data_IF_562823783696
#
_entry.id   IF_562823783696
#
_cell.length_a   1.000
_cell.length_b   1.000
_cell.length_c   1.000
_cell.angle_alpha   90.00
_cell.angle_beta   90.00
_cell.angle_gamma   90.00
#
_symmetry.space_group_name_H-M   'P 1'
#
loop_
_entity.id
_entity.type
_entity.pdbx_description
1 polymer ?
#
# COMPACT_ATOMS: atom_id res chain seq x y z
N UNK A 1 11.60 11.98 14.65
CA UNK A 1 11.43 11.09 13.71
C UNK A 1 11.93 11.05 12.65
N UNK A 2 13.33 10.11 12.44
CA UNK A 2 14.36 9.99 11.33
C UNK A 2 13.92 8.92 10.44
N UNK A 3 13.95 9.43 9.20
CA UNK A 3 13.91 9.28 8.17
C UNK A 3 14.97 8.82 7.43
N UNK A 4 15.61 8.28 6.39
CA UNK A 4 16.92 8.00 5.55
C UNK A 4 16.38 8.89 4.33
N UNK A 5 17.52 9.77 4.26
CA UNK A 5 17.37 10.37 2.85
C UNK A 5 18.03 9.67 1.95
N UNK A 6 17.35 10.08 0.61
CA UNK A 6 17.96 9.40 -0.84
C UNK A 6 17.98 10.42 -1.58
N UNK A 7 18.45 11.16 -1.80
CA UNK A 7 19.03 12.17 -2.74
C UNK A 7 19.02 11.64 -4.25
N UNK A 8 17.95 12.45 -5.10
CA UNK A 8 18.13 12.33 -6.47
C UNK A 8 17.75 13.53 -7.29
N UNK A 9 18.10 13.67 -8.50
CA UNK A 9 17.99 14.75 -9.23
C UNK A 9 17.13 15.52 -9.11
N UNK A 10 15.78 15.47 -9.14
CA UNK A 10 14.15 16.11 -9.29
C UNK A 10 14.00 16.41 -7.81
N UNK A 11 13.35 15.22 -7.09
CA UNK A 11 12.54 15.40 -5.76
C UNK A 11 13.83 14.13 -5.10
N UNK A 12 13.69 14.18 -3.63
CA UNK A 12 14.31 13.46 -2.63
C UNK A 12 13.42 12.04 -2.41
N UNK A 13 13.87 11.24 -2.25
CA UNK A 13 12.85 9.96 -1.41
C UNK A 13 13.25 10.00 -0.18
N UNK A 14 12.35 10.29 1.19
CA UNK A 14 12.22 9.92 2.22
C UNK A 14 11.81 8.44 2.69
N UNK A 15 12.78 7.87 3.03
CA UNK A 15 12.29 6.23 3.67
C UNK A 15 12.34 6.26 5.27
N UNK A 16 11.55 5.80 5.24
CA UNK A 16 11.11 5.20 6.83
C UNK A 16 11.57 3.64 7.08
N UNK A 17 12.12 3.05 6.28
CA UNK A 17 12.37 2.20 6.58
C UNK A 17 13.80 1.25 7.49
N UNK A 18 14.03 2.29 9.00
CA UNK A 18 15.25 1.78 9.81
C UNK A 18 14.87 0.52 9.95
N UNK A 19 15.86 -0.58 10.01
CA UNK A 19 15.98 -1.47 10.41
C UNK A 19 15.23 -2.71 9.38
N UNK A 20 14.92 -2.19 8.54
CA UNK A 20 13.70 -3.02 7.59
C UNK A 20 15.11 -3.04 6.05
N UNK A 21 15.17 -4.14 5.52
CA UNK A 21 16.19 -4.35 4.30
C UNK A 21 15.18 -3.74 2.98
N UNK A 22 15.86 -2.86 1.73
CA UNK A 22 14.59 -2.47 0.64
C UNK A 22 15.82 -3.12 -0.15
N UNK A 23 15.02 -3.94 -1.26
CA UNK A 23 15.64 -4.45 -2.07
C UNK A 23 16.12 -3.59 -3.21
N UNK A 24 17.03 -4.08 -3.82
CA UNK A 24 18.00 -3.24 -4.74
C UNK A 24 16.83 -2.56 -6.03
N UNK A 25 16.24 -3.85 -6.57
CA UNK A 25 15.09 -3.22 -7.44
C UNK A 25 14.06 -2.06 -7.01
N UNK A 26 13.51 -2.50 -6.03
CA UNK A 26 12.81 -1.43 -5.09
C UNK A 26 13.45 -0.13 -5.38
N UNK A 27 14.67 -0.12 -4.78
CA UNK A 27 15.11 1.12 -4.55
C UNK A 27 15.83 1.77 -6.19
N UNK A 28 15.92 0.93 -7.07
CA UNK A 28 15.76 1.51 -8.27
C UNK A 28 14.79 2.42 -9.14
N UNK A 29 13.53 1.31 -9.14
CA UNK A 29 12.42 1.86 -8.89
C UNK A 29 11.69 3.05 -8.59
N UNK A 30 12.42 3.43 -6.77
CA UNK A 30 12.02 4.64 -6.24
C UNK A 30 12.98 5.84 -6.73
N UNK A 31 14.19 5.46 -7.09
CA UNK A 31 14.73 6.54 -8.24
C UNK A 31 14.44 6.95 -9.25
N UNK A 32 13.72 6.03 -9.87
CA UNK A 32 13.30 6.35 -11.57
C UNK A 32 11.84 7.01 -11.21
N UNK A 33 11.11 6.85 -10.16
CA UNK A 33 10.03 7.85 -10.12
C UNK A 33 9.97 9.41 -9.42
N UNK A 34 11.39 9.25 -8.55
CA UNK A 34 11.52 10.12 -7.94
C UNK A 34 12.63 11.31 -9.17
N UNK A 35 12.96 10.75 -10.69
CA UNK A 35 13.74 11.77 -11.21
C UNK A 35 12.32 12.22 -12.25
N UNK A 36 11.29 11.80 -12.19
CA UNK A 36 9.78 12.33 -13.24
C UNK A 36 9.37 13.96 -12.34
N UNK A 37 9.39 14.83 -13.75
CA UNK A 37 9.67 16.17 -13.51
C UNK A 37 8.88 16.38 -12.75
N UNK A 38 7.31 16.08 -12.42
CA UNK A 38 5.71 16.07 -11.91
C UNK A 38 5.58 15.91 -10.59
N UNK A 39 7.06 14.83 -9.71
CA UNK A 39 7.31 14.77 -8.32
C UNK A 39 7.09 16.06 -7.73
N UNK A 40 5.95 16.37 -6.59
CA UNK A 40 5.65 17.25 -5.96
C UNK A 40 6.99 17.24 -4.32
N UNK A 41 7.80 17.79 -4.02
CA UNK A 41 8.39 18.11 -3.04
C UNK A 41 8.99 16.90 -2.60
N UNK A 42 8.51 15.35 -2.56
CA UNK A 42 9.50 14.22 -2.17
C UNK A 42 8.58 12.93 -2.41
N UNK A 43 9.25 11.92 -2.60
CA UNK A 43 8.43 10.16 -2.43
C UNK A 43 8.62 9.85 -0.92
N UNK A 44 7.88 9.58 -0.48
CA UNK A 44 7.47 9.25 0.85
C UNK A 44 7.52 7.61 0.38
N UNK A 45 8.22 7.12 1.76
CA UNK A 45 8.90 5.10 1.85
C UNK A 45 8.34 4.44 2.96
N UNK A 46 7.11 3.71 2.87
CA UNK A 46 6.95 3.18 4.13
C UNK A 46 7.47 1.38 4.53
N UNK A 47 8.02 1.20 5.23
CA UNK A 47 8.99 0.12 5.73
C UNK A 47 8.84 -1.52 5.09
N UNK A 48 6.54 -1.20 4.42
CA UNK A 48 6.31 -2.68 3.26
C UNK A 48 7.08 -2.24 2.01
N UNK A 49 7.74 -1.14 1.92
CA UNK A 49 8.10 -0.80 0.32
C UNK A 49 8.61 -2.12 -0.44
N UNK A 50 8.34 -3.15 -1.50
CA UNK A 50 8.82 -3.43 -2.55
C UNK A 50 8.74 -3.27 -3.93
N UNK A 51 9.17 -3.86 -4.80
CA UNK A 51 9.05 -3.88 -6.36
C UNK A 51 7.65 -4.26 -6.70
N UNK A 52 7.66 -2.91 -6.88
CA UNK A 52 5.75 -3.60 -7.93
C UNK A 52 5.56 -3.19 -9.29
N UNK A 53 4.43 -3.51 -10.04
CA UNK A 53 4.48 -3.45 -11.48
C UNK A 53 4.19 -1.82 -12.22
N UNK A 54 5.25 -0.60 -12.30
CA UNK A 54 5.27 0.41 -13.00
C UNK A 54 6.04 1.77 -11.54
N UNK A 55 5.19 1.39 -10.47
CA UNK A 55 5.71 1.62 -8.98
C UNK A 55 6.22 0.72 -8.20
N UNK A 56 6.67 1.18 -6.84
CA UNK A 56 6.78 0.27 -5.79
C UNK A 56 5.78 0.32 -5.25
N UNK A 57 5.07 -1.20 -4.19
CA UNK A 57 4.31 -0.73 -3.55
C UNK A 57 4.71 -0.60 -2.41
N UNK A 58 3.98 0.53 -1.38
CA UNK A 58 4.48 0.66 0.10
C UNK A 58 4.79 2.19 -0.61
N UNK A 59 4.63 3.03 -1.51
CA UNK A 59 4.99 4.29 -1.32
C UNK A 59 4.04 5.83 -2.09
N UNK A 60 3.83 6.77 -1.28
CA UNK A 60 3.77 7.96 -1.73
C UNK A 60 4.12 8.95 -2.72
N UNK A 61 3.90 8.81 -3.73
CA UNK A 61 3.97 9.58 -4.77
C UNK A 61 3.10 11.12 -5.34
N UNK A 62 3.52 12.01 -4.33
CA UNK A 62 2.59 13.37 -4.84
C UNK A 62 3.33 13.87 -6.13
N UNK A 63 2.17 13.81 -7.47
CA UNK A 63 2.25 14.99 -8.41
C UNK A 63 1.29 16.28 -8.16
N UNK A 64 1.92 17.03 -9.20
CA UNK A 64 1.41 18.40 -9.43
C UNK A 64 1.31 18.93 -11.16
N UNK A 65 0.04 18.67 -11.35
CA UNK A 65 -0.40 18.64 -12.99
C UNK A 65 -0.05 17.30 -13.72
N UNK A 66 -0.16 16.19 -13.22
CA UNK A 66 -0.12 15.06 -13.69
C UNK A 66 -0.30 13.71 -12.73
N UNK A 67 -1.16 12.61 -13.90
CA UNK A 67 -1.38 11.68 -12.69
C UNK A 67 -0.71 10.40 -13.31
N UNK A 68 0.06 9.18 -12.32
CA UNK A 68 0.63 8.25 -12.48
C UNK A 68 -0.31 7.09 -12.73
N UNK A 69 -1.26 6.58 -13.51
CA UNK A 69 -2.16 5.23 -13.30
C UNK A 69 -1.75 4.18 -12.72
N UNK A 70 -0.22 3.81 -13.39
CA UNK A 70 0.37 2.54 -12.61
C UNK A 70 1.01 2.70 -11.13
N UNK A 71 1.13 4.05 -10.49
CA UNK A 71 1.22 4.57 -9.08
C UNK A 71 0.17 3.80 -8.28
N UNK A 72 -1.17 4.11 -9.00
CA UNK A 72 -2.32 3.29 -8.26
C UNK A 72 -2.64 2.23 -7.55
N UNK A 73 -1.92 0.96 -8.67
CA UNK A 73 -2.06 -0.42 -8.44
C UNK A 73 -3.17 -0.98 -9.86
N UNK A 74 -2.73 -1.78 -9.87
CA UNK A 74 -3.79 -2.81 -11.05
C UNK A 74 -5.19 -3.25 -10.39
N UNK A 75 -5.70 -3.11 -8.81
CA UNK A 75 -6.63 -3.49 -8.39
C UNK A 75 -7.01 -1.70 -7.35
N UNK A 76 -8.01 -1.37 -7.58
CA UNK A 76 -7.86 0.35 -7.83
C UNK A 76 -9.19 -0.02 -6.48
N UNK A 77 -8.92 0.61 -5.76
CA UNK A 77 -9.74 0.94 -4.18
C UNK A 77 -9.41 -0.44 -3.46
N UNK A 78 -8.36 -1.46 -3.75
CA UNK A 78 -7.60 -1.79 -2.85
C UNK A 78 -7.80 -1.59 -1.66
N UNK A 79 -7.99 -2.20 -0.43
CA UNK A 79 -8.12 -1.32 1.11
C UNK A 79 -8.54 -2.60 2.31
N UNK A 80 -8.78 -1.66 3.36
CA UNK A 80 -9.42 -2.92 4.19
C UNK A 80 -10.91 -2.23 4.67
N UNK A 81 -11.84 -2.67 5.18
CA UNK A 81 -12.49 -2.37 6.07
C UNK A 81 -12.81 -2.65 7.30
N UNK A 82 -13.29 -2.17 8.86
CA UNK A 82 -13.32 -3.28 9.78
C UNK A 82 -14.14 -2.90 10.41
N UNK A 83 -14.92 -3.38 10.81
CA UNK A 83 -16.81 -3.41 11.87
C UNK A 83 -16.40 -4.26 13.30
N UNK A 84 -16.63 -2.89 13.67
CA UNK A 84 -16.49 -3.35 15.41
C UNK A 84 -17.70 -4.04 15.46
N UNK A 85 -17.74 -5.26 16.13
CA UNK A 85 -19.16 -5.71 17.13
C UNK A 85 -18.91 -5.65 18.26
N UNK A 86 -20.14 -5.92 19.03
CA UNK A 86 -20.44 -6.21 20.61
C UNK A 86 -19.43 -7.78 21.05
N UNK A 87 -19.35 -8.27 20.31
CA UNK A 87 -18.77 -9.74 20.58
C UNK A 87 -16.87 -9.03 21.11
N UNK A 88 -16.67 -10.55 22.26
CA UNK A 88 -15.45 -10.85 22.68
C UNK A 88 -14.88 -11.66 21.89
N UNK A 89 -13.50 -11.96 22.30
CA UNK A 89 -12.99 -13.80 22.25
C UNK A 89 -13.78 -14.47 23.11
N UNK A 90 -14.56 -14.48 24.04
CA UNK A 90 -14.99 -15.14 24.98
C UNK A 90 -16.30 -15.51 24.34
N UNK A 91 -16.96 -14.69 23.36
CA UNK A 91 -18.30 -15.08 22.06
C UNK A 91 -17.94 -15.87 21.49
N UNK A 92 -16.84 -15.82 20.83
CA UNK A 92 -16.57 -17.09 20.01
C UNK A 92 -15.92 -18.25 20.22
N UNK A 93 -16.70 -19.79 19.60
CA UNK A 93 -16.14 -20.68 19.67
C UNK A 93 -14.64 -20.95 19.53
N UNK A 94 -13.95 -22.05 19.87
CA UNK A 94 -12.77 -22.43 19.92
C UNK A 94 -12.57 -22.32 18.60
N UNK A 95 -13.06 -23.51 17.96
CA UNK A 95 -13.15 -23.70 16.24
C UNK A 95 -13.85 -22.72 15.62
N UNK A 96 -13.16 -21.41 14.34
CA UNK A 96 -13.35 -20.91 13.86
C UNK A 96 -14.28 -21.03 12.54
N UNK A 97 -14.01 -22.03 11.91
CA UNK A 97 -13.76 -22.82 10.80
C UNK A 97 -15.57 -22.50 10.15
N UNK A 98 -16.77 -22.59 10.90
CA UNK A 98 -18.11 -22.74 10.67
C UNK A 98 -18.44 -21.26 10.51
N UNK A 99 -17.66 -19.96 11.44
CA UNK A 99 -17.83 -18.57 11.23
C UNK A 99 -17.27 -18.34 10.49
N UNK A 100 -15.73 -18.59 9.96
CA UNK A 100 -15.44 -18.56 8.71
C UNK A 100 -16.04 -18.64 7.21
N UNK A 101 -16.72 -19.73 7.25
CA UNK A 101 -17.26 -19.98 5.93
C UNK A 101 -18.51 -19.67 6.04
N UNK A 102 -19.12 -19.13 7.15
CA UNK A 102 -20.93 -18.65 7.07
C UNK A 102 -20.52 -16.77 6.56
N UNK A 103 -19.22 -16.35 6.57
CA UNK A 103 -18.88 -14.81 6.24
C UNK A 103 -18.30 -15.22 4.80
N UNK A 104 -17.53 -16.22 4.23
CA UNK A 104 -17.55 -16.32 3.14
C UNK A 104 -18.79 -16.70 2.27
N UNK A 105 -19.84 -17.56 2.68
CA UNK A 105 -20.80 -17.67 2.10
C UNK A 105 -21.90 -16.32 1.97
N UNK A 106 -22.47 -15.71 3.08
CA UNK A 106 -22.61 -14.89 3.29
C UNK A 106 -22.90 -13.48 2.60
N UNK A 107 -21.60 -13.04 1.79
CA UNK A 107 -21.20 -12.59 0.23
C UNK A 107 -20.75 -11.22 0.95
N UNK A 108 -20.04 -11.16 1.93
CA UNK A 108 -19.36 -9.58 1.93
C UNK A 108 -17.81 -9.84 1.01
N UNK A 109 -17.59 -11.02 0.32
CA UNK A 109 -16.89 -10.85 -0.82
C UNK A 109 -17.77 -10.35 -2.37
N UNK A 110 -19.12 -10.72 -2.27
CA UNK A 110 -19.76 -10.91 -3.34
C UNK A 110 -20.63 -9.27 -3.95
N UNK A 111 -20.89 -8.44 -2.77
CA UNK A 111 -21.57 -7.28 -2.81
C UNK A 111 -20.51 -6.59 -3.89
N UNK A 112 -19.04 -6.35 -3.03
CA UNK A 112 -18.32 -5.57 -3.54
C UNK A 112 -18.04 -5.74 -5.51
N UNK A 113 -17.94 -7.01 -6.40
CA UNK A 113 -17.99 -7.35 -8.14
C UNK A 113 -19.40 -7.03 -8.19
N UNK A 114 -20.48 -6.98 -8.04
CA UNK A 114 -21.71 -6.17 -8.76
C UNK A 114 -21.35 -4.48 -8.59
N UNK A 115 -20.46 -3.76 -8.23
CA UNK A 115 -20.58 -2.32 -8.47
C UNK A 115 -19.42 -2.12 -9.12
N UNK A 116 -18.80 -3.35 -9.63
CA UNK A 116 -18.40 -2.91 -10.56
C UNK A 116 -18.76 -3.24 -12.68
#
# INVERSE_FOLDING_TARGET
>A
MNYELLTTENAPVKMWTKGVPVEADARQQLINTAKMPFIFKHIAVMPDVHLGKGSTIGSVIPTKGAIIPAAVGVDIGCGMNALRTALTAADLPENLAELRQAIETAGAARAYYRAL
#
